data_IF_171244614547
#
_entry.id   IF_171244614547
#
_cell.length_a   1.000
_cell.length_b   1.000
_cell.length_c   1.000
_cell.angle_alpha   90.00
_cell.angle_beta   90.00
_cell.angle_gamma   90.00
#
_symmetry.space_group_name_H-M   'P 1'
#
loop_
_entity.id
_entity.type
_entity.pdbx_description
1 polymer ?
#
# COMPACT_ATOMS: atom_id res chain seq x y z
N UNK A 1 -39.28 3.68 7.72
CA UNK A 1 -38.76 2.08 8.26
C UNK A 1 -37.38 2.67 8.71
N UNK A 2 -36.94 2.33 10.42
CA UNK A 2 -35.83 2.35 11.03
C UNK A 2 -35.08 1.70 11.08
N UNK A 3 -34.87 0.69 10.11
CA UNK A 3 -33.69 0.06 10.45
C UNK A 3 -32.20 0.23 11.09
N UNK A 4 -32.58 0.43 12.59
CA UNK A 4 -31.18 0.56 13.49
C UNK A 4 -30.73 -0.50 14.10
N UNK A 5 -29.55 -1.02 13.16
CA UNK A 5 -28.70 -2.05 13.57
C UNK A 5 -27.90 -1.30 14.22
N UNK A 6 -27.74 -1.21 15.53
CA UNK A 6 -26.17 -0.72 16.20
C UNK A 6 -25.73 -1.99 16.64
N UNK A 7 -24.52 -2.34 16.21
CA UNK A 7 -23.74 -3.64 16.76
C UNK A 7 -22.08 -2.75 16.71
N UNK A 8 -22.36 -2.43 18.25
CA UNK A 8 -21.40 -1.76 19.02
C UNK A 8 -20.86 -2.81 20.21
N UNK A 9 -19.66 -3.55 19.91
CA UNK A 9 -19.48 -4.74 20.57
C UNK A 9 -17.71 -4.14 20.28
N UNK A 10 -16.69 -3.63 21.30
CA UNK A 10 -15.26 -4.28 21.64
C UNK A 10 -15.48 -4.61 22.73
N UNK A 11 -15.18 -6.20 23.32
CA UNK A 11 -15.32 -6.92 24.15
C UNK A 11 -13.63 -6.54 24.39
N UNK A 12 -12.97 -5.95 25.84
CA UNK A 12 -11.84 -5.74 26.48
C UNK A 12 -11.15 -7.17 26.62
N UNK A 13 -10.04 -7.86 26.24
CA UNK A 13 -8.83 -7.97 26.82
C UNK A 13 -7.60 -7.79 26.74
N UNK A 14 -7.60 -7.30 28.21
CA UNK A 14 -6.13 -6.89 28.53
C UNK A 14 -5.56 -8.26 28.89
N UNK A 15 -4.95 -8.95 28.29
CA UNK A 15 -3.64 -9.52 29.41
C UNK A 15 -2.56 -9.78 29.23
N UNK A 16 -2.08 -8.95 29.92
CA UNK A 16 -0.33 -8.31 30.48
C UNK A 16 0.14 -9.68 30.81
N UNK A 17 1.02 -10.13 30.14
CA UNK A 17 1.77 -11.49 30.51
C UNK A 17 3.46 -11.05 30.22
N UNK A 18 3.81 -10.18 30.93
CA UNK A 18 5.21 -10.52 31.83
C UNK A 18 6.22 -11.95 31.11
N UNK A 19 7.52 -10.94 30.74
CA UNK A 19 8.79 -11.83 30.86
C UNK A 19 9.16 -13.19 29.67
N UNK A 20 10.44 -12.83 28.79
CA UNK A 20 10.90 -13.45 28.66
C UNK A 20 12.84 -13.09 28.47
N UNK A 21 13.07 -13.29 29.48
CA UNK A 21 14.43 -12.30 29.65
C UNK A 21 15.83 -12.94 28.92
N UNK A 22 16.69 -12.21 28.43
CA UNK A 22 17.56 -12.48 27.68
C UNK A 22 18.29 -13.49 28.48
N UNK A 23 19.19 -13.81 27.51
CA UNK A 23 20.79 -14.23 27.53
C UNK A 23 21.41 -15.85 27.90
N UNK A 24 22.21 -15.75 26.13
CA UNK A 24 23.44 -16.58 26.37
C UNK A 24 23.46 -18.24 25.97
N UNK A 25 23.87 -18.04 24.84
CA UNK A 25 25.05 -19.10 25.03
C UNK A 25 26.22 -18.88 23.29
N UNK A 26 27.34 -18.51 23.89
CA UNK A 26 27.75 -18.91 22.85
C UNK A 26 28.67 -20.29 22.50
N UNK A 27 29.06 -20.58 21.48
CA UNK A 27 29.86 -21.58 21.76
C UNK A 27 29.94 -21.11 19.75
N UNK A 28 31.51 -22.14 19.90
CA UNK A 28 32.82 -21.47 18.99
C UNK A 28 33.05 -22.47 17.84
N UNK A 29 33.47 -21.62 16.35
CA UNK A 29 34.51 -22.31 15.50
C UNK A 29 33.73 -23.40 14.75
N UNK A 30 34.80 -24.11 13.47
CA UNK A 30 35.63 -23.09 12.60
C UNK A 30 34.93 -22.42 11.26
N UNK A 31 35.87 -21.41 10.77
CA UNK A 31 35.68 -21.49 9.42
C UNK A 31 35.90 -21.84 8.67
N UNK A 32 35.04 -21.78 7.40
CA UNK A 32 35.41 -22.26 6.50
C UNK A 32 35.19 -21.10 5.20
N UNK A 33 35.90 -20.88 4.08
CA UNK A 33 36.28 -19.77 3.50
C UNK A 33 34.78 -19.68 2.79
N UNK A 34 34.48 -17.90 2.78
CA UNK A 34 32.78 -17.07 2.35
C UNK A 34 33.31 -17.30 0.77
N UNK A 35 32.88 -18.36 0.57
CA UNK A 35 32.25 -17.99 -0.76
C UNK A 35 31.07 -16.68 -0.92
N UNK A 36 31.43 -16.01 -1.45
CA UNK A 36 30.61 -14.53 -1.49
C UNK A 36 29.12 -15.02 -1.86
N UNK A 37 28.21 -15.24 -1.68
CA UNK A 37 27.10 -15.04 -2.13
C UNK A 37 26.50 -13.49 -2.54
N UNK A 38 27.03 -13.55 -3.58
CA UNK A 38 26.48 -12.15 -4.49
C UNK A 38 24.50 -12.22 -3.97
N UNK A 39 24.17 -12.25 -2.95
CA UNK A 39 22.88 -12.05 -3.63
C UNK A 39 22.66 -10.91 -3.63
N UNK A 40 22.24 -10.59 -5.08
CA UNK A 40 21.76 -10.08 -5.68
C UNK A 40 20.45 -9.24 -4.63
N UNK A 41 20.49 -8.13 -4.14
CA UNK A 41 19.27 -7.64 -3.33
C UNK A 41 18.66 -7.47 -4.38
N UNK A 42 17.28 -8.28 -4.37
CA UNK A 42 16.14 -8.19 -5.21
C UNK A 42 15.81 -6.53 -5.00
N UNK A 43 15.56 -5.52 -6.47
CA UNK A 43 14.83 -4.45 -6.19
C UNK A 43 13.66 -4.66 -5.43
N UNK A 44 13.17 -3.58 -3.91
CA UNK A 44 11.84 -3.52 -3.37
C UNK A 44 11.64 -2.97 -4.37
N UNK A 45 10.30 -3.84 -4.58
CA UNK A 45 9.50 -3.11 -5.81
C UNK A 45 8.77 -2.06 -5.04
N UNK A 46 8.34 -1.11 -5.94
CA UNK A 46 7.69 0.01 -5.96
C UNK A 46 6.27 -0.56 -5.83
N UNK A 47 5.39 0.38 -4.88
CA UNK A 47 3.81 -0.14 -5.24
C UNK A 47 3.61 0.12 -6.34
N UNK A 48 2.28 -0.83 -6.99
CA UNK A 48 2.00 -0.91 -8.64
C UNK A 48 1.09 0.90 -8.51
N UNK A 49 1.47 1.10 -9.56
CA UNK A 49 0.69 2.64 -10.09
C UNK A 49 -1.15 2.17 -10.11
N UNK A 50 -1.87 3.43 -9.60
CA UNK A 50 -3.29 2.80 -9.44
C UNK A 50 -3.44 3.00 -10.82
N UNK A 51 -4.45 2.22 -11.48
CA UNK A 51 -5.07 2.23 -13.14
C UNK A 51 -6.52 2.70 -13.12
N UNK A 52 -6.75 3.52 -13.95
CA UNK A 52 -8.20 3.86 -13.88
C UNK A 52 -8.18 3.74 -15.81
N UNK A 53 -8.97 2.30 -15.92
CA UNK A 53 -9.17 2.03 -17.65
C UNK A 53 -9.97 2.70 -18.61
N UNK A 54 -9.37 2.80 -20.17
CA UNK A 54 -10.39 3.72 -20.46
C UNK A 54 -11.78 3.59 -21.15
N UNK A 55 -12.36 2.51 -20.48
CA UNK A 55 -13.79 2.06 -20.29
C UNK A 55 -14.58 2.75 -19.41
N UNK A 56 -13.79 3.29 -18.41
CA UNK A 56 -14.78 3.96 -16.74
C UNK A 56 -14.64 5.53 -17.52
N UNK A 57 -15.90 5.89 -16.92
CA UNK A 57 -16.25 7.40 -16.60
C UNK A 57 -16.58 7.30 -14.95
N UNK A 58 -16.03 8.46 -14.79
CA UNK A 58 -16.12 8.78 -13.06
C UNK A 58 -16.25 10.29 -13.02
N UNK A 59 -17.08 10.40 -11.82
CA UNK A 59 -17.66 11.73 -11.82
C UNK A 59 -17.53 11.72 -10.14
N UNK A 60 -16.84 12.88 -9.94
CA UNK A 60 -16.40 13.11 -8.50
C UNK A 60 -14.79 13.24 -8.21
N UNK A 61 -14.65 13.50 -6.87
CA UNK A 61 -13.18 13.87 -6.78
C UNK A 61 -12.51 12.32 -6.27
N UNK A 62 -11.51 12.68 -6.72
CA UNK A 62 -10.69 11.56 -7.00
C UNK A 62 -9.05 11.73 -5.95
N UNK A 63 -8.80 11.05 -4.92
CA UNK A 63 -7.54 11.09 -3.79
C UNK A 63 -7.19 9.82 -3.92
N UNK A 64 -5.55 9.87 -4.12
CA UNK A 64 -4.65 8.43 -4.03
C UNK A 64 -3.44 9.33 -3.50
N UNK A 65 -2.89 8.23 -2.81
CA UNK A 65 -1.60 8.28 -1.95
C UNK A 65 -0.34 8.26 -2.92
N UNK A 66 -0.51 7.55 -3.78
CA UNK A 66 0.47 7.24 -4.66
C UNK A 66 0.49 8.01 -6.53
N UNK A 67 0.96 6.89 -7.10
CA UNK A 67 1.25 7.25 -8.65
C UNK A 67 -0.32 6.93 -9.81
N UNK A 68 -0.86 7.57 -10.23
CA UNK A 68 -2.14 7.49 -10.90
C UNK A 68 -1.77 7.69 -12.84
N UNK A 69 -2.41 6.19 -13.05
CA UNK A 69 -2.73 6.49 -14.79
C UNK A 69 -4.02 6.46 -14.68
N UNK A 70 -4.38 7.24 -15.46
CA UNK A 70 -5.75 8.02 -16.33
C UNK A 70 -5.78 7.26 -17.59
N UNK A 71 -6.79 6.23 -18.21
CA UNK A 71 -6.88 6.30 -20.06
C UNK A 71 -8.39 6.28 -19.98
N UNK A 72 -9.20 6.48 -19.17
CA UNK A 72 -10.58 7.04 -19.40
C UNK A 72 -10.96 8.33 -19.03
N UNK A 73 -12.37 8.44 -18.58
CA UNK A 73 -12.82 9.80 -18.75
C UNK A 73 -13.36 10.45 -17.17
N UNK A 74 -12.62 11.44 -16.55
CA UNK A 74 -12.86 12.25 -15.32
C UNK A 74 -13.54 13.66 -15.33
N UNK A 75 -14.57 13.69 -14.88
CA UNK A 75 -15.39 15.01 -14.28
C UNK A 75 -15.09 15.40 -12.92
N UNK A 76 -14.32 15.70 -12.57
CA UNK A 76 -13.91 16.41 -11.28
C UNK A 76 -12.38 16.71 -10.63
N UNK A 77 -12.23 16.44 -9.20
CA UNK A 77 -10.79 16.97 -8.93
C UNK A 77 -10.34 15.82 -8.72
N UNK A 78 -9.00 16.01 -8.90
CA UNK A 78 -7.88 14.78 -8.99
C UNK A 78 -6.83 15.20 -8.02
N UNK A 79 -6.40 14.42 -6.87
CA UNK A 79 -5.27 14.54 -6.04
C UNK A 79 -4.02 13.86 -6.09
N UNK A 80 -3.22 13.60 -6.58
CA UNK A 80 -2.70 12.74 -6.84
C UNK A 80 -0.80 13.04 -6.29
N UNK A 81 0.28 12.13 -6.16
CA UNK A 81 1.67 12.46 -6.17
C UNK A 81 1.87 12.35 -7.43
N UNK A 82 1.69 12.16 -8.17
CA UNK A 82 2.04 11.62 -9.77
C UNK A 82 0.46 11.27 -10.53
N UNK A 83 0.36 12.23 -11.67
CA UNK A 83 -0.51 12.20 -12.21
C UNK A 83 -0.16 11.86 -13.78
N UNK A 84 0.02 10.58 -14.20
CA UNK A 84 0.06 10.10 -15.61
C UNK A 84 -1.06 10.44 -16.60
N UNK A 85 -1.49 10.88 -17.37
CA UNK A 85 -2.55 11.17 -18.26
C UNK A 85 -2.01 9.68 -19.95
N UNK A 86 -3.22 9.04 -19.80
CA UNK A 86 -2.85 8.27 -21.32
C UNK A 86 -3.35 8.92 -22.82
N UNK A 87 -3.35 8.31 -23.59
CA UNK A 87 -3.43 9.27 -24.72
C UNK A 87 -4.96 9.39 -24.68
N UNK A 88 -5.63 8.33 -24.67
CA UNK A 88 -7.44 8.80 -24.80
C UNK A 88 -8.30 9.17 -24.03
N UNK A 89 -7.31 9.42 -22.58
CA UNK A 89 -8.13 10.29 -21.60
C UNK A 89 -8.39 10.86 -21.22
N UNK A 90 -9.31 11.57 -20.87
CA UNK A 90 -9.73 12.87 -21.18
C UNK A 90 -10.28 13.41 -19.71
N UNK A 91 -10.21 14.37 -18.77
CA UNK A 91 -10.23 15.39 -17.59
C UNK A 91 -11.05 16.33 -17.60
N UNK A 92 -11.78 16.92 -16.70
CA UNK A 92 -12.75 17.78 -16.56
C UNK A 92 -12.61 17.87 -15.36
N UNK A 93 -11.99 18.88 -14.67
CA UNK A 93 -11.47 19.62 -13.58
C UNK A 93 -10.32 20.15 -12.98
N UNK A 94 -10.18 20.16 -12.01
CA UNK A 94 -8.88 20.49 -11.19
C UNK A 94 -7.97 19.64 -10.97
N UNK A 95 -6.59 19.43 -11.47
CA UNK A 95 -5.95 18.69 -11.11
C UNK A 95 -4.63 19.14 -10.53
#
# INVERSE_FOLDING_TARGET
MFSKSKINDPAPKSDTDTSSTAASSMSTSPSAPKQSDFKASTPKAKPPASILSSDLHITGNLKTTGDIQVEGTVEGDIRAHLLTIGETATIKGEV
#
